data_IF_135135743764
#
_entry.id   IF_135135743764
#
_cell.length_a   1.000
_cell.length_b   1.000
_cell.length_c   1.000
_cell.angle_alpha   90.00
_cell.angle_beta   90.00
_cell.angle_gamma   90.00
#
_symmetry.space_group_name_H-M   'P 1'
#
loop_
_entity.id
_entity.type
_entity.pdbx_description
1 polymer ?
#
# COMPACT_ATOMS: atom_id res chain seq x y z
N UNK A 1 24.54 -26.10 -9.29
CA UNK A 1 25.23 -24.62 -10.32
C UNK A 1 25.58 -24.09 -8.67
N UNK A 2 27.24 -24.72 -8.01
CA UNK A 2 27.83 -23.80 -7.46
C UNK A 2 28.52 -22.49 -7.61
N UNK A 3 28.31 -21.43 -7.21
CA UNK A 3 28.64 -20.16 -8.18
C UNK A 3 30.02 -19.97 -7.36
N UNK A 4 30.80 -20.66 -6.86
CA UNK A 4 32.46 -20.99 -6.15
C UNK A 4 32.16 -20.09 -4.73
N UNK A 5 33.35 -19.66 -4.21
CA UNK A 5 33.21 -18.95 -2.58
C UNK A 5 32.75 -17.49 -2.83
N UNK A 6 32.03 -17.34 -3.92
CA UNK A 6 31.52 -15.59 -3.82
C UNK A 6 30.09 -15.47 -3.49
N UNK A 7 29.68 -16.99 -3.94
CA UNK A 7 28.38 -16.83 -3.87
C UNK A 7 27.41 -15.74 -2.73
N UNK A 8 27.97 -15.99 -1.26
CA UNK A 8 26.87 -15.85 -0.37
C UNK A 8 26.94 -14.43 -0.73
N UNK A 9 27.89 -13.88 -1.29
CA UNK A 9 27.49 -12.09 -1.35
C UNK A 9 26.21 -11.81 -2.58
N UNK A 10 26.20 -12.21 -3.32
CA UNK A 10 25.60 -12.31 -4.50
C UNK A 10 23.86 -12.56 -3.61
N UNK A 11 23.66 -13.69 -2.84
CA UNK A 11 22.41 -13.86 -2.06
C UNK A 11 21.97 -13.15 -0.69
N UNK A 12 23.04 -12.55 -0.27
CA UNK A 12 23.28 -11.95 0.74
C UNK A 12 22.22 -10.21 0.37
N UNK A 13 23.06 -9.54 -1.21
CA UNK A 13 22.35 -8.41 -1.68
C UNK A 13 20.89 -8.40 -2.46
N UNK A 14 20.46 -9.89 -2.54
CA UNK A 14 19.15 -10.22 -3.08
C UNK A 14 18.53 -10.04 -1.49
N UNK A 15 19.34 -11.03 -0.91
CA UNK A 15 18.47 -10.62 1.15
C UNK A 15 18.26 -9.38 1.50
N UNK A 16 19.01 -8.53 1.51
CA UNK A 16 18.78 -6.97 1.59
C UNK A 16 18.08 -6.29 0.72
N UNK A 17 17.83 -6.74 -0.97
CA UNK A 17 16.90 -6.05 -1.59
C UNK A 17 15.36 -6.48 -1.58
N UNK A 18 15.16 -8.03 -0.93
CA UNK A 18 14.16 -8.01 -0.26
C UNK A 18 13.32 -7.93 0.61
N UNK A 19 14.31 -7.57 1.98
CA UNK A 19 13.80 -6.76 3.10
C UNK A 19 13.89 -5.41 3.13
N UNK A 20 14.17 -4.55 1.98
CA UNK A 20 14.08 -3.00 1.83
C UNK A 20 12.75 -3.09 0.83
N UNK A 21 12.34 -3.89 0.20
CA UNK A 21 10.91 -3.48 -0.78
C UNK A 21 10.28 -4.44 0.08
N UNK A 22 10.15 -5.73 1.02
CA UNK A 22 9.28 -5.80 2.16
C UNK A 22 9.17 -4.48 3.03
N UNK A 23 9.87 -4.12 3.67
CA UNK A 23 9.77 -2.81 4.56
C UNK A 23 8.88 -1.67 3.78
N UNK A 24 9.40 -1.21 3.09
CA UNK A 24 8.80 -0.08 2.08
C UNK A 24 6.91 -1.09 1.79
N UNK A 25 6.68 -2.04 1.38
CA UNK A 25 5.37 -2.65 1.07
C UNK A 25 4.83 -2.43 2.27
N UNK A 26 5.45 -3.41 3.40
CA UNK A 26 4.37 -3.07 4.79
C UNK A 26 4.20 -1.30 4.89
N UNK A 27 5.61 -0.84 5.07
CA UNK A 27 5.21 0.76 5.34
C UNK A 27 4.16 1.39 4.66
N UNK A 28 3.98 1.06 3.35
CA UNK A 28 2.88 1.98 2.37
C UNK A 28 1.72 0.85 2.81
N UNK A 29 1.19 -0.03 2.83
CA UNK A 29 0.56 -0.93 3.86
C UNK A 29 -0.14 -0.43 5.17
N UNK A 30 0.73 0.09 5.97
CA UNK A 30 0.21 1.11 7.08
C UNK A 30 0.21 2.20 7.03
N UNK A 31 0.55 3.06 5.84
CA UNK A 31 0.17 4.04 5.69
C UNK A 31 -1.17 4.05 4.99
N UNK A 32 -1.45 3.40 3.48
CA UNK A 32 -2.59 3.45 2.93
C UNK A 32 -4.02 2.72 4.43
N UNK A 33 -3.58 2.33 5.08
CA UNK A 33 -4.67 1.98 6.04
C UNK A 33 -4.76 3.06 6.86
N UNK A 34 -4.48 4.08 7.12
CA UNK A 34 -4.43 5.45 7.68
C UNK A 34 -5.41 6.37 6.88
N UNK A 35 -5.45 6.40 5.84
CA UNK A 35 -5.81 6.75 4.58
C UNK A 35 -7.55 6.20 4.53
N UNK A 36 -7.04 5.07 4.28
CA UNK A 36 -8.71 3.84 4.45
C UNK A 36 -9.62 4.16 5.51
N UNK A 37 -9.28 4.18 6.77
CA UNK A 37 -9.93 4.55 8.14
C UNK A 37 -11.09 5.69 7.76
N UNK A 38 -10.26 6.89 7.30
CA UNK A 38 -10.56 8.62 6.60
C UNK A 38 -11.61 8.27 6.31
N UNK A 39 -11.72 7.32 4.87
CA UNK A 39 -12.17 7.00 3.76
C UNK A 39 -13.95 6.57 4.31
N UNK A 40 -13.58 5.40 5.03
CA UNK A 40 -14.16 4.38 5.59
C UNK A 40 -15.43 5.23 6.95
N UNK A 41 -14.66 5.96 7.68
CA UNK A 41 -15.63 7.07 8.82
C UNK A 41 -16.51 8.02 7.83
N UNK A 42 -16.25 8.86 6.86
CA UNK A 42 -17.01 9.27 5.68
C UNK A 42 -17.92 8.83 5.35
N UNK A 43 -17.98 7.57 4.42
CA UNK A 43 -18.89 6.52 4.26
C UNK A 43 -19.86 6.28 5.27
N UNK A 44 -19.61 5.77 6.62
CA UNK A 44 -20.11 5.38 7.27
C UNK A 44 -21.03 7.03 8.00
N UNK A 45 -20.45 8.05 7.10
CA UNK A 45 -21.21 9.13 8.00
C UNK A 45 -22.39 9.86 7.11
N UNK A 46 -22.26 9.02 5.60
CA UNK A 46 -23.52 9.03 4.84
C UNK A 46 -22.90 9.98 3.30
N UNK A 47 -22.09 10.32 3.23
CA UNK A 47 -21.61 11.54 2.06
C UNK A 47 -22.63 10.72 0.63
N UNK A 48 -22.74 9.48 0.47
CA UNK A 48 -23.65 9.15 -0.95
C UNK A 48 -25.08 9.73 -0.98
N UNK A 49 -25.60 10.70 0.38
CA UNK A 49 -27.17 10.81 0.02
C UNK A 49 -26.80 12.59 -0.32
N UNK A 50 -25.97 13.05 -0.59
CA UNK A 50 -25.51 14.44 -1.31
C UNK A 50 -25.38 14.33 -2.71
N UNK A 51 -24.49 13.61 -3.08
CA UNK A 51 -23.86 13.53 -4.31
C UNK A 51 -25.24 12.89 -5.46
N UNK A 52 -26.58 12.24 -5.24
CA UNK A 52 -27.33 12.18 -5.76
C UNK A 52 -28.36 13.34 -5.92
N UNK A 53 -28.10 14.87 -5.78
CA UNK A 53 -29.32 15.66 -5.41
C UNK A 53 -29.01 16.54 -6.07
N UNK A 54 -28.33 16.81 -7.55
CA UNK A 54 -28.61 18.15 -8.63
C UNK A 54 -29.28 17.38 -9.91
N UNK A 55 -30.74 17.33 -9.61
CA UNK A 55 -31.52 17.67 -10.64
C UNK A 55 -30.80 18.74 -11.93
N UNK A 56 -31.18 18.29 -13.17
CA UNK A 56 -31.13 18.90 -13.75
C UNK A 56 -32.20 20.27 -14.00
N UNK A 57 -31.82 21.31 -13.42
CA UNK A 57 -33.08 22.43 -13.77
C UNK A 57 -33.13 22.86 -15.00
N UNK A 58 -34.34 22.54 -15.42
CA UNK A 58 -34.68 23.37 -17.34
C UNK A 58 -34.82 24.66 -16.71
#
# INVERSE_FOLDING_TARGET
MDLGPNAPFVWAAYAAFAIVVAALILWLAVDGSRQQRRLRDLEARGVTRRSAGAPPGR
#
